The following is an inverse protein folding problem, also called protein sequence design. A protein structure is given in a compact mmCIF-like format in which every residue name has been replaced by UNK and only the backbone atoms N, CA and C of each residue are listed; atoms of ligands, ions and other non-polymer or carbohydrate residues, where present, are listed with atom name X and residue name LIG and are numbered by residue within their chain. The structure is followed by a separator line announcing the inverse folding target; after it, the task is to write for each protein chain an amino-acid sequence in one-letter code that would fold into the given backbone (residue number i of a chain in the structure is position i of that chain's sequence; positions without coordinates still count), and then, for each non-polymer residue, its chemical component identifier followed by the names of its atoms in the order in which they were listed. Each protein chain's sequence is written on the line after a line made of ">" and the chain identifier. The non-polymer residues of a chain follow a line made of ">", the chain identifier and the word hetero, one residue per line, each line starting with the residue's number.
data_IF_409004157622
#
_entry.id   IF_409004157622
#
_cell.length_a   1.000
_cell.length_b   1.000
_cell.length_c   1.000
_cell.angle_alpha   90.00
_cell.angle_beta   90.00
_cell.angle_gamma   90.00
#
_symmetry.space_group_name_H-M   'P 1'
#
loop_
_entity.id
_entity.type
_entity.pdbx_description
1 polymer ?
#
# COMPACT_ATOMS: atom_id res chain seq x y z
N UNK A 1 -12.92 3.11 12.88
CA UNK A 1 -12.79 3.80 11.47
C UNK A 1 -12.44 3.21 10.30
N UNK A 2 -12.58 2.66 9.03
CA UNK A 2 -11.53 2.03 8.22
C UNK A 2 -11.65 3.10 6.88
N UNK A 3 -10.13 2.57 5.66
CA UNK A 3 -9.68 3.53 4.96
C UNK A 3 -9.78 2.83 3.65
N UNK A 4 -10.58 3.65 2.59
CA UNK A 4 -9.96 3.10 1.29
C UNK A 4 -9.03 4.29 0.44
N UNK A 5 -8.00 4.04 -0.22
CA UNK A 5 -7.32 4.59 -1.43
C UNK A 5 -7.99 4.00 -2.55
N UNK A 6 -8.40 5.02 -3.55
CA UNK A 6 -8.51 4.06 -5.12
C UNK A 6 -7.89 5.11 -5.48
N UNK A 7 -7.70 4.60 -6.70
CA UNK A 7 -6.49 5.90 -7.93
C UNK A 7 -8.11 5.51 -8.93
N UNK A 8 -7.85 7.23 -8.98
CA UNK A 8 -8.85 7.50 -10.00
C UNK A 8 -7.57 7.91 -11.07
N UNK A 9 -7.17 7.90 -12.34
CA UNK A 9 -6.51 8.04 -13.28
C UNK A 9 -7.16 8.35 -15.09
N UNK A 10 -7.19 9.47 -14.94
CA UNK A 10 -7.52 9.91 -15.73
C UNK A 10 -9.04 9.79 -16.49
N UNK A 11 -9.80 9.86 -15.26
CA UNK A 11 -11.30 9.64 -15.29
C UNK A 11 -11.70 8.25 -15.28
N UNK A 12 -10.77 7.03 -15.41
CA UNK A 12 -11.00 5.96 -14.98
C UNK A 12 -10.70 5.71 -13.54
N UNK A 13 -11.35 4.81 -13.33
CA UNK A 13 -11.99 3.96 -11.30
C UNK A 13 -11.25 2.56 -11.61
N UNK A 14 -9.57 2.36 -11.28
CA UNK A 14 -8.81 1.57 -11.42
C UNK A 14 -9.31 0.84 -10.27
N UNK A 15 -9.31 -0.79 -10.10
CA UNK A 15 -9.72 -1.67 -9.25
C UNK A 15 -10.60 -1.20 -8.18
N UNK A 16 -11.72 -1.14 -8.64
CA UNK A 16 -12.52 -0.60 -7.56
C UNK A 16 -13.48 -1.94 -7.20
N UNK A 17 -13.32 -2.63 -7.72
CA UNK A 17 -14.00 -4.06 -7.19
C UNK A 17 -13.59 -4.96 -5.61
N UNK A 18 -11.50 -4.81 -5.90
CA UNK A 18 -10.62 -4.94 -4.92
C UNK A 18 -11.06 -4.19 -3.60
N UNK A 19 -11.23 -2.92 -3.67
CA UNK A 19 -11.62 -2.39 -2.45
C UNK A 19 -13.03 -2.63 -1.97
N UNK A 20 -14.03 -2.73 -3.14
CA UNK A 20 -15.33 -3.26 -2.49
C UNK A 20 -15.33 -4.53 -2.05
N UNK A 21 -13.99 -5.78 -2.27
CA UNK A 21 -14.06 -6.65 -1.57
C UNK A 21 -13.14 -6.40 -0.88
N UNK A 22 -12.57 -5.57 -0.11
CA UNK A 22 -11.89 -5.62 1.12
C UNK A 22 -12.70 -5.02 1.88
N UNK A 23 -13.51 -3.62 1.74
CA UNK A 23 -14.52 -2.99 2.90
C UNK A 23 -15.51 -4.13 3.00
N UNK A 24 -16.27 -5.01 2.32
CA UNK A 24 -17.18 -6.14 2.37
C UNK A 24 -16.11 -7.01 3.90
N UNK A 25 -15.21 -7.46 3.22
CA UNK A 25 -13.90 -8.62 4.25
C UNK A 25 -14.40 -7.75 5.93
N UNK A 26 -13.59 -6.02 5.64
CA UNK A 26 -13.68 -5.93 6.73
C UNK A 26 -14.86 -5.32 7.74
N UNK A 27 -15.92 -5.33 6.75
CA UNK A 27 -17.29 -5.27 7.64
C UNK A 27 -17.61 -6.30 7.95
N UNK A 28 -17.95 -7.46 7.56
CA UNK A 28 -17.47 -9.32 7.47
C UNK A 28 -17.48 -9.07 9.37
N UNK A 29 -15.85 -9.16 9.12
CA UNK A 29 -15.20 -9.11 10.14
C UNK A 29 -15.26 -8.53 12.12
N UNK A 30 -16.05 -7.31 11.28
CA UNK A 30 -15.75 -6.25 12.40
C UNK A 30 -17.94 -6.86 13.07
N UNK A 31 -18.23 -6.80 11.85
CA UNK A 31 -20.12 -6.97 12.30
C UNK A 31 -20.77 -6.14 11.82
N UNK A 32 -20.52 -5.29 10.63
CA UNK A 32 -20.91 -3.96 10.49
C UNK A 32 -21.66 -4.13 8.80
N UNK A 33 -22.27 -3.48 8.49
CA UNK A 33 -22.81 -3.83 7.10
C UNK A 33 -22.12 -2.73 6.36
N UNK A 34 -21.32 -2.86 5.07
CA UNK A 34 -20.44 -2.19 4.15
C UNK A 34 -21.19 -1.33 3.22
N UNK A 35 -21.11 0.24 3.66
CA UNK A 35 -21.38 1.23 2.90
C UNK A 35 -21.04 0.90 1.29
N UNK A 36 -22.33 0.89 0.44
CA UNK A 36 -22.11 0.66 -0.82
C UNK A 36 -20.99 1.78 -1.45
N UNK A 37 -20.01 1.35 -2.69
CA UNK A 37 -19.14 2.44 -2.76
C UNK A 37 -20.28 3.57 -4.20
N UNK A 38 -20.30 4.92 -3.77
CA UNK A 38 -20.80 5.63 -4.47
C UNK A 38 -20.11 6.03 -5.73
N UNK A 39 -20.69 6.77 -6.84
CA UNK A 39 -20.20 6.55 -7.98
C UNK A 39 -19.29 7.90 -7.97
N UNK A 40 -18.09 7.54 -8.09
CA UNK A 40 -17.36 8.23 -7.41
C UNK A 40 -16.55 9.07 -8.49
N UNK A 41 -17.12 8.70 -9.70
CA UNK A 41 -16.59 9.92 -10.85
C UNK A 41 -17.64 10.71 -11.16
N UNK A 42 -18.71 10.80 -10.89
CA UNK A 42 -19.76 11.98 -10.73
C UNK A 42 -19.57 12.87 -9.60
N UNK A 43 -18.56 12.19 -8.24
CA UNK A 43 -18.40 13.50 -7.23
C UNK A 43 -16.78 13.58 -7.79
N UNK A 44 -16.45 13.24 -8.62
CA UNK A 44 -15.03 13.38 -9.10
C UNK A 44 -14.62 15.30 -9.47
N UNK A 45 -14.17 16.21 -8.84
CA UNK A 45 -14.22 17.30 -9.39
C UNK A 45 -13.51 17.46 -10.70
N UNK A 46 -14.64 18.69 -11.55
CA UNK A 46 -14.10 18.58 -13.15
C UNK A 46 -12.52 18.69 -13.00
N UNK A 47 -11.84 19.60 -12.32
CA UNK A 47 -10.23 20.11 -12.55
C UNK A 47 -9.35 19.21 -12.25
N UNK A 48 -10.16 18.14 -12.10
CA UNK A 48 -8.98 16.80 -11.39
C UNK A 48 -9.69 15.79 -12.42
N UNK A 49 -10.30 15.81 -13.62
CA UNK A 49 -10.38 14.28 -14.58
C UNK A 49 -9.42 14.00 -15.49
N UNK A 50 -8.53 14.93 -15.80
CA UNK A 50 -7.41 14.55 -16.34
C UNK A 50 -6.00 14.59 -15.83
N UNK A 51 -6.44 14.14 -14.71
CA UNK A 51 -4.83 14.04 -13.57
C UNK A 51 -4.91 12.57 -13.08
N UNK A 52 -4.20 12.04 -12.43
CA UNK A 52 -4.06 11.17 -11.26
C UNK A 52 -4.57 11.36 -10.35
N UNK A 53 -5.34 10.90 -9.31
CA UNK A 53 -6.30 11.26 -8.33
C UNK A 53 -6.00 10.16 -7.42
N UNK A 54 -5.86 10.47 -6.10
CA UNK A 54 -6.16 9.71 -4.93
C UNK A 54 -7.22 10.09 -4.44
N UNK A 55 -8.34 9.19 -4.58
CA UNK A 55 -9.91 9.01 -3.39
C UNK A 55 -9.28 8.60 -2.73
N UNK A 56 -9.71 8.94 -1.63
CA UNK A 56 -9.68 8.57 -0.24
C UNK A 56 -11.55 8.33 0.18
N UNK A 57 -11.64 7.16 1.38
CA UNK A 57 -13.23 7.32 1.48
C UNK A 57 -12.49 6.60 3.26
N UNK A 58 -12.91 7.42 4.03
CA UNK A 58 -13.14 7.18 5.37
C UNK A 58 -14.54 6.24 6.10
N UNK A 59 -14.36 5.00 6.11
CA UNK A 59 -16.24 4.39 6.56
C UNK A 59 -16.42 3.51 7.71
N UNK A 60 -17.37 3.44 8.38
CA UNK A 60 -17.89 2.40 9.10
C UNK A 60 -20.13 1.96 8.82
N UNK A 61 -20.06 2.15 9.89
CA UNK A 61 -21.78 1.23 9.33
C UNK A 61 -22.16 2.61 8.24
N UNK A 62 -22.33 4.13 8.70
CA UNK A 62 -23.52 4.54 7.93
C UNK A 62 -22.64 5.78 7.77
N UNK A 63 -21.32 5.92 8.09
CA UNK A 63 -20.14 7.19 7.83
C UNK A 63 -19.16 7.07 6.64
N UNK A 64 -19.61 7.38 5.46
CA UNK A 64 -18.47 7.74 3.98
C UNK A 64 -18.13 9.54 4.37
N UNK A 65 -16.72 9.76 4.42
CA UNK A 65 -16.01 10.92 4.22
C UNK A 65 -15.01 10.58 2.97
N UNK A 66 -15.50 11.50 2.15
CA UNK A 66 -14.88 10.73 0.64
C UNK A 66 -14.02 12.49 0.67
N UNK A 67 -12.74 12.36 -0.06
CA UNK A 67 -11.84 13.14 -0.38
C UNK A 67 -11.31 12.59 -1.75
N UNK A 68 -10.74 13.53 -2.57
CA UNK A 68 -10.46 13.99 -3.41
C UNK A 68 -8.72 15.01 -4.05
N UNK A 69 -7.49 14.27 -4.11
CA UNK A 69 -6.66 14.62 -4.18
C UNK A 69 -5.82 14.55 -5.39
N UNK A 70 -5.09 15.46 -6.42
CA UNK A 70 -4.42 15.09 -7.19
C UNK A 70 -3.11 14.40 -6.63
N UNK A 71 -2.79 13.19 -7.17
CA UNK A 71 -1.66 12.53 -6.86
C UNK A 71 -0.04 13.37 -6.94
N UNK A 72 0.36 12.95 -6.22
CA UNK A 72 1.98 13.19 -6.37
C UNK A 72 2.61 12.54 -5.56
N UNK A 73 3.22 11.41 -6.22
CA UNK A 73 4.04 10.55 -5.42
C UNK A 73 4.91 11.15 -4.89
N UNK A 74 5.50 10.48 -3.74
CA UNK A 74 6.84 10.80 -2.69
C UNK A 74 7.73 10.30 -3.53
N UNK A 75 9.09 10.79 -3.40
CA UNK A 75 10.62 10.64 -3.85
C UNK A 75 11.43 9.90 -2.73
N UNK A 76 11.45 8.31 -2.50
CA UNK A 76 12.18 8.06 -1.77
C UNK A 76 13.31 7.83 -2.59
N UNK A 77 14.41 7.34 -2.23
CA UNK A 77 15.97 7.21 -2.32
C UNK A 77 16.25 6.22 -0.90
N UNK A 78 15.65 6.20 0.04
CA UNK A 78 16.53 5.13 1.18
C UNK A 78 15.38 4.70 1.85
N UNK A 79 15.61 3.42 2.53
CA UNK A 79 14.55 2.97 3.05
C UNK A 79 15.33 2.24 5.19
N UNK A 80 15.09 2.85 5.84
CA UNK A 80 15.29 2.42 7.17
C UNK A 80 14.87 0.99 7.76
N UNK A 81 15.60 -0.32 8.07
CA UNK A 81 14.44 -1.04 8.40
C UNK A 81 14.37 -1.08 10.14
N UNK A 82 13.14 -1.33 10.52
CA UNK A 82 12.46 -1.03 11.86
C UNK A 82 11.46 -2.47 11.66
N UNK A 83 12.47 -2.68 13.55
CA UNK A 83 11.69 -4.02 13.76
C UNK A 83 10.75 -3.49 14.55
N UNK A 84 9.40 -4.06 14.33
CA UNK A 84 8.06 -3.68 14.71
C UNK A 84 7.26 -4.73 14.84
N UNK A 85 6.17 -5.02 15.16
CA UNK A 85 4.89 -5.70 14.70
C UNK A 85 3.40 -5.06 15.25
N UNK A 86 2.88 -4.03 14.28
CA UNK A 86 1.87 -3.53 14.44
C UNK A 86 0.82 -3.62 14.60
N UNK A 87 -0.18 -4.11 15.15
CA UNK A 87 -1.72 -4.53 14.91
C UNK A 87 -2.36 -3.70 13.21
N UNK A 88 -1.67 -3.98 11.79
CA UNK A 88 -1.88 -3.48 10.38
C UNK A 88 -2.78 -4.33 10.21
N UNK A 89 -3.51 -5.38 9.88
CA UNK A 89 -4.29 -6.72 9.32
C UNK A 89 -5.71 -5.81 8.66
N UNK A 90 -6.13 -4.11 9.12
CA UNK A 90 -7.17 -4.14 8.29
C UNK A 90 -6.43 -2.50 8.26
N UNK A 91 -7.33 -1.92 7.44
CA UNK A 91 -6.98 -0.79 6.77
C UNK A 91 -7.25 0.25 7.52
N UNK A 92 -6.65 0.32 8.84
CA UNK A 92 -7.58 1.18 9.83
C UNK A 92 -7.57 3.20 9.13
N UNK A 93 -8.31 3.62 9.65
CA UNK A 93 -8.39 5.13 9.12
C UNK A 93 -7.69 6.20 10.57
N UNK A 94 -6.83 5.61 11.75
CA UNK A 94 -6.05 5.98 12.99
C UNK A 94 -4.08 5.18 12.17
N UNK A 95 -3.85 5.59 12.17
CA UNK A 95 -2.40 5.34 11.74
C UNK A 95 -1.45 5.84 12.90
N UNK A 96 -1.99 6.07 13.56
CA UNK A 96 -0.48 6.75 14.72
C UNK A 96 0.45 5.74 14.75
N UNK A 97 0.15 4.07 15.43
CA UNK A 97 1.56 3.32 15.31
C UNK A 97 2.02 3.87 14.11
N UNK A 98 1.74 3.51 12.96
CA UNK A 98 2.59 3.60 11.59
C UNK A 98 3.38 4.54 12.08
N UNK A 99 2.91 5.88 12.22
CA UNK A 99 3.05 7.25 11.77
C UNK A 99 4.34 7.40 12.95
N UNK A 100 4.03 7.13 14.02
CA UNK A 100 5.27 6.57 15.23
C UNK A 100 6.38 5.66 14.79
N UNK A 101 5.90 4.90 14.32
CA UNK A 101 7.10 3.96 13.52
C UNK A 101 8.10 4.79 12.36
N UNK A 102 7.44 5.67 11.94
CA UNK A 102 8.11 6.29 10.62
C UNK A 102 9.10 7.64 11.21
N UNK A 103 8.73 7.78 12.32
CA UNK A 103 9.34 8.80 13.31
C UNK A 103 10.94 8.10 13.66
N UNK A 104 11.39 6.64 13.23
CA UNK A 104 12.11 5.94 13.71
C UNK A 104 13.16 5.85 12.46
N UNK A 105 12.67 6.31 11.26
CA UNK A 105 14.05 6.59 9.95
C UNK A 105 14.59 6.63 9.89
N UNK A 106 14.73 7.56 10.98
CA UNK A 106 16.75 8.19 10.92
C UNK A 106 16.35 9.72 10.06
N UNK A 107 17.81 8.82 9.23
CA UNK A 107 17.90 10.07 8.15
C UNK A 107 17.58 9.32 6.63
N UNK A 108 16.83 8.35 6.70
CA UNK A 108 16.03 7.55 5.35
C UNK A 108 14.83 8.42 4.92
N UNK A 109 14.35 8.27 3.85
CA UNK A 109 13.19 8.93 3.33
C UNK A 109 11.55 8.44 4.08
N UNK A 110 11.49 6.51 3.97
CA UNK A 110 10.57 5.70 4.07
C UNK A 110 11.59 4.23 5.73
N UNK A 111 10.88 3.67 6.23
CA UNK A 111 10.65 2.70 6.88
C UNK A 111 10.65 1.56 6.05
N UNK A 112 11.17 0.26 6.14
CA UNK A 112 10.84 -1.19 5.81
C UNK A 112 10.33 -1.82 7.24
N UNK A 113 8.99 -1.73 7.61
CA UNK A 113 8.74 -2.85 8.73
C UNK A 113 9.34 -4.50 8.77
N UNK A 114 10.04 -4.70 9.98
CA UNK A 114 10.49 -6.34 10.36
C UNK A 114 9.71 -7.11 11.03
N UNK A 115 9.16 -7.92 10.84
CA UNK A 115 8.96 -8.68 11.87
C UNK A 115 9.51 -10.08 12.29
N UNK A 116 10.23 -10.24 13.35
CA UNK A 116 11.07 -11.35 13.82
C UNK A 116 12.00 -11.42 12.30
N UNK A 117 12.85 -10.39 12.12
CA UNK A 117 13.79 -11.03 11.10
C UNK A 117 12.76 -10.95 9.27
N UNK A 118 11.56 -11.02 9.41
CA UNK A 118 10.60 -10.98 8.19
C UNK A 118 10.48 -9.79 7.52
N UNK A 119 10.69 -9.34 6.13
CA UNK A 119 10.64 -8.19 5.89
C UNK A 119 8.80 -8.45 5.96
N UNK A 120 7.82 -7.14 5.96
CA UNK A 120 6.82 -6.73 5.46
C UNK A 120 6.10 -5.84 4.61
N UNK A 121 6.25 -4.50 5.46
CA UNK A 121 5.76 -3.28 4.45
C UNK A 121 6.10 -2.45 4.78
N UNK A 122 6.29 -1.41 4.27
CA UNK A 122 6.86 0.20 4.64
C UNK A 122 5.42 1.41 5.39
N UNK A 123 5.55 1.78 5.89
CA UNK A 123 4.87 2.96 6.33
C UNK A 123 3.57 3.07 5.64
N UNK A 124 3.43 3.31 4.30
CA UNK A 124 2.25 3.62 3.37
C UNK A 124 1.79 2.18 2.43
N UNK A 125 2.79 1.64 1.92
CA UNK A 125 3.16 0.60 0.96
C UNK A 125 3.33 -1.12 0.97
N UNK A 126 3.10 -2.35 0.29
CA UNK A 126 3.67 -3.43 0.33
C UNK A 126 4.76 -3.21 -0.29
N UNK A 127 5.52 -4.24 -0.39
CA UNK A 127 6.82 -4.13 -1.10
C UNK A 127 6.96 -5.24 -2.30
N UNK A 128 8.17 -5.16 -3.45
CA UNK A 128 8.21 -5.69 -4.18
C UNK A 128 9.71 -5.95 -4.44
N UNK A 129 10.28 -7.13 -4.56
CA UNK A 129 11.99 -7.60 -4.71
C UNK A 129 11.83 -8.04 -5.81
N UNK A 130 13.03 -7.22 -6.94
CA UNK A 130 13.49 -8.20 -7.83
C UNK A 130 14.24 -8.95 -7.96
N UNK A 131 14.66 -9.62 -8.51
CA UNK A 131 15.73 -10.47 -8.69
C UNK A 131 15.96 -11.39 -9.95
N UNK A 132 16.46 -10.96 -10.81
CA UNK A 132 16.73 -11.03 -12.50
C UNK A 132 15.51 -10.41 -12.87
N UNK A 133 14.98 -10.70 -13.86
CA UNK A 133 13.74 -11.13 -14.33
C UNK A 133 12.39 -11.35 -13.39
N UNK A 134 12.65 -11.24 -12.17
CA UNK A 134 11.32 -12.15 -11.11
C UNK A 134 11.26 -11.09 -10.48
N UNK A 135 9.99 -11.11 -9.93
CA UNK A 135 9.54 -10.16 -8.91
C UNK A 135 8.70 -11.00 -7.75
N UNK A 136 9.36 -10.74 -6.43
CA UNK A 136 9.09 -11.42 -5.36
C UNK A 136 8.04 -10.48 -4.65
N UNK A 137 7.10 -10.69 -3.35
CA UNK A 137 6.63 -10.29 -2.61
C UNK A 137 6.88 -10.62 -1.56
N UNK A 138 7.03 -10.09 -0.01
CA UNK A 138 6.98 -11.09 1.40
C UNK A 138 5.77 -11.61 1.29
N UNK A 139 5.57 -13.03 1.79
CA UNK A 139 4.33 -13.40 2.41
C UNK A 139 4.09 -13.19 4.18
N UNK A 140 4.75 -12.31 4.55
CA UNK A 140 4.75 -11.99 6.16
C UNK A 140 4.24 -10.31 5.94
N UNK A 141 3.53 -9.92 5.28
CA UNK A 141 2.51 -9.00 4.97
C UNK A 141 1.93 -8.22 6.03
N UNK A 142 2.20 -6.76 6.57
CA UNK A 142 0.98 -6.06 7.67
C UNK A 142 -0.28 -6.17 6.75
N UNK A 143 -0.76 -5.37 5.90
CA UNK A 143 -1.59 -5.26 5.23
C UNK A 143 -1.84 -5.67 3.57
N UNK A 144 -2.66 -6.68 3.77
CA UNK A 144 -2.79 -7.77 2.24
C UNK A 144 -3.32 -6.38 1.41
N UNK A 145 -2.35 -5.85 0.84
CA UNK A 145 -2.64 -4.56 0.12
C UNK A 145 -3.66 -5.05 -1.40
N UNK A 146 -4.94 -3.91 -1.83
CA UNK A 146 -5.07 -4.24 -3.15
C UNK A 146 -4.77 -4.43 -4.49
N UNK A 147 -3.42 -3.68 -4.64
CA UNK A 147 -2.36 -3.64 -5.40
C UNK A 147 -1.35 -5.18 -5.46
N UNK A 148 -0.87 -5.05 -4.37
CA UNK A 148 -0.23 -6.43 -3.99
C UNK A 148 -0.79 -7.99 -4.73
N UNK A 149 -2.35 -7.46 -4.54
CA UNK A 149 -3.57 -9.09 -4.59
C UNK A 149 -3.77 -9.41 -6.32
N UNK A 150 -3.69 -7.62 -6.60
CA UNK A 150 -3.66 -7.80 -8.34
C UNK A 150 -2.81 -8.32 -8.55
N UNK A 151 -1.49 -8.04 -8.68
CA UNK A 151 -0.52 -8.34 -9.33
C UNK A 151 0.02 -10.01 -9.07
N UNK A 152 -0.62 -10.28 -7.86
CA UNK A 152 -0.14 -12.12 -7.79
C UNK A 152 -1.44 -12.78 -8.59
N UNK A 153 -2.37 -12.23 -8.82
CA UNK A 153 -3.67 -12.84 -9.63
C UNK A 153 -2.99 -12.88 -11.45
N UNK A 154 -2.54 -11.91 -11.81
CA UNK A 154 -1.73 -11.40 -12.37
C UNK A 154 -0.45 -12.40 -13.26
N UNK A 155 0.26 -12.99 -12.22
CA UNK A 155 1.34 -13.65 -12.28
C UNK A 155 2.45 -12.69 -12.09
N UNK A 156 2.12 -11.34 -12.28
CA UNK A 156 3.34 -10.47 -12.13
C UNK A 156 4.15 -10.35 -11.24
N UNK A 157 4.04 -11.03 -9.55
CA UNK A 157 4.47 -11.30 -8.64
C UNK A 157 4.39 -12.57 -7.96
N UNK A 158 5.33 -12.93 -7.30
CA UNK A 158 5.34 -14.18 -6.54
C UNK A 158 5.64 -14.13 -5.03
N UNK A 159 4.68 -14.46 -4.26
CA UNK A 159 4.93 -14.64 -2.98
C UNK A 159 6.28 -15.64 -2.26
N UNK A 160 7.26 -14.95 -1.43
CA UNK A 160 8.33 -15.51 -1.02
C UNK A 160 8.95 -15.20 0.07
N UNK A 161 9.45 -16.09 1.31
CA UNK A 161 9.64 -15.69 2.39
C UNK A 161 11.12 -14.81 2.19
N UNK A 162 10.83 -13.78 2.79
CA UNK A 162 12.22 -12.26 2.35
C UNK A 162 12.70 -12.41 3.87
N UNK A 163 14.16 -12.73 4.13
CA UNK A 163 14.32 -11.84 5.76
C UNK A 163 15.50 -10.87 5.63
N UNK A 164 15.83 -10.43 6.60
CA UNK A 164 16.36 -9.25 6.52
C UNK A 164 18.18 -9.60 6.10
N UNK A 165 18.57 -10.44 6.09
CA UNK A 165 19.96 -12.06 5.93
C UNK A 165 19.33 -12.00 4.21
N UNK A 166 18.35 -12.17 3.09
CA UNK A 166 18.33 -12.84 2.15
C UNK A 166 17.90 -11.79 1.48
N UNK A 167 18.33 -9.94 1.77
CA UNK A 167 18.02 -8.84 1.29
C UNK A 167 19.06 -8.69 0.12
N UNK A 168 20.29 -9.34 0.17
CA UNK A 168 21.03 -9.01 -0.29
C UNK A 168 20.87 -10.06 -1.79
N UNK A 169 20.27 -11.32 -1.62
CA UNK A 169 20.02 -11.71 -3.01
C UNK A 169 19.23 -10.69 -4.33
N UNK A 170 18.84 -9.81 -3.65
CA UNK A 170 17.73 -8.92 -4.68
C UNK A 170 18.52 -7.67 -5.40
N UNK A 171 18.33 -7.30 -6.43
CA UNK A 171 18.70 -5.90 -7.10
C UNK A 171 18.06 -4.54 -6.51
N UNK A 172 17.09 -4.75 -6.54
CA UNK A 172 16.28 -3.51 -6.44
C UNK A 172 14.91 -4.43 -5.76
N UNK A 173 14.17 -2.83 -4.51
CA UNK A 173 12.82 -2.76 -3.70
C UNK A 173 11.76 -1.90 -4.73
N UNK A 174 10.46 -1.76 -4.69
CA UNK A 174 10.01 -1.17 -5.54
C UNK A 174 8.25 -1.17 -4.39
N UNK A 175 8.22 0.38 -4.36
CA UNK A 175 6.93 0.18 -3.45
C UNK A 175 5.62 0.43 -4.34
N UNK A 176 4.30 -0.57 -3.83
CA UNK A 176 3.58 -0.66 -4.76
C UNK A 176 2.01 -0.52 -3.57
N UNK A 177 1.53 0.05 -4.07
CA UNK A 177 0.04 0.25 -3.45
C UNK A 177 -1.26 0.90 -4.34
N UNK A 178 -2.50 0.98 -4.14
CA UNK A 178 -3.40 1.72 -5.03
C UNK A 178 -2.90 2.33 -6.06
N UNK A 179 -1.83 3.69 -5.23
CA UNK A 179 -1.63 4.76 -6.47
C UNK A 179 -0.15 4.67 -6.93
N UNK A 180 1.17 3.18 -6.99
CA UNK A 180 2.21 2.99 -7.38
C UNK A 180 2.02 1.55 -8.01
N UNK A 181 2.49 0.92 -9.06
CA UNK A 181 2.80 -0.02 -9.60
C UNK A 181 4.34 -0.07 -9.56
N UNK A 182 4.85 -1.59 -10.09
CA UNK A 182 5.81 -1.88 -10.47
C UNK A 182 6.68 -0.82 -11.69
N UNK A 183 6.19 -0.36 -12.53
CA UNK A 183 6.45 0.25 -14.10
C UNK A 183 6.48 1.85 -12.93
N UNK A 184 5.86 2.18 -11.89
CA UNK A 184 5.96 3.71 -11.52
C UNK A 184 7.62 3.42 -10.80
N UNK A 185 8.25 5.01 -11.08
CA UNK A 185 9.84 5.00 -10.63
C UNK A 185 9.66 5.02 -9.10
N UNK A 186 8.79 4.77 -8.35
CA UNK A 186 9.40 4.55 -7.00
C UNK A 186 10.16 3.23 -6.59
N UNK A 187 11.15 2.93 -7.28
CA UNK A 187 12.06 1.63 -7.01
C UNK A 187 13.82 2.33 -6.39
N UNK A 188 13.78 1.21 -6.07
CA UNK A 188 15.56 1.92 -5.44
C UNK A 188 16.55 0.02 -5.09
N UNK A 189 17.58 0.56 -4.93
CA UNK A 189 18.81 -0.32 -4.83
C UNK A 189 18.35 -0.71 -3.79
N UNK A 190 18.72 -2.38 -3.58
CA UNK A 190 18.88 -3.07 -2.09
C UNK A 190 19.74 -2.59 -1.04
N UNK A 191 21.20 -1.74 -1.70
CA UNK A 191 22.10 -1.00 -1.39
C UNK A 191 21.37 0.42 -0.16
N UNK A 192 20.53 0.32 -0.47
CA UNK A 192 19.60 1.82 0.19
C UNK A 192 18.60 1.56 1.09
N UNK A 193 18.73 0.42 1.31
CA UNK A 193 17.72 -0.13 2.62
C UNK A 193 18.71 -0.20 4.29
N UNK A 194 18.86 0.46 4.42
CA UNK A 194 19.69 0.71 6.03
C UNK A 194 19.11 -0.07 7.14
N UNK A 195 20.57 -0.57 7.93
CA UNK A 195 20.15 -1.39 8.63
C UNK A 195 19.20 -1.12 10.01
#
# INVERSE_FOLDING_TARGET
>A
MFLETICIDHGELLNAGAHITRMQLTAARFRFDAPPLPDLLSLLPRELRDTKVKCRIIYRETQQDISFEKYQPKRIQSLQLVEAAPDYAYKYADRKELIHLLERKGEADEILITRGGLITDSSFSNVVFRQGNLFFTPDSWLLNGTKRQKLLREGRITEKRITTESLHEYQSVFLINAMLDIGDMVSLPVSRILP
#
